data_IF_580844514459
#
_entry.id   IF_580844514459
#
_cell.length_a   1.000
_cell.length_b   1.000
_cell.length_c   1.000
_cell.angle_alpha   90.00
_cell.angle_beta   90.00
_cell.angle_gamma   90.00
#
_symmetry.space_group_name_H-M   'P 1'
#
loop_
_entity.id
_entity.type
_entity.pdbx_description
1 polymer ?
#
# COMPACT_ATOMS: atom_id res chain seq x y z
N UNK A 1 9.45 11.82 6.77
CA UNK A 1 8.28 11.94 7.55
C UNK A 1 7.52 12.17 6.31
N UNK A 2 6.22 11.22 6.29
CA UNK A 2 4.87 11.80 5.69
C UNK A 2 4.68 12.66 6.17
N UNK A 3 3.77 13.56 6.03
CA UNK A 3 2.98 14.58 6.86
C UNK A 3 1.76 14.98 5.94
N UNK A 4 0.66 14.86 6.31
CA UNK A 4 -1.08 15.12 5.87
C UNK A 4 -1.65 15.92 6.94
N UNK A 5 -1.66 17.69 6.76
CA UNK A 5 -2.34 18.23 7.57
C UNK A 5 -3.77 19.00 6.99
N UNK A 6 -4.34 18.80 7.78
CA UNK A 6 -5.85 19.42 7.23
C UNK A 6 -6.42 19.60 5.58
N UNK A 7 -5.92 18.38 4.83
CA UNK A 7 -6.00 18.12 3.21
C UNK A 7 -7.17 18.15 3.38
N UNK A 8 -7.83 18.91 2.37
CA UNK A 8 -8.90 18.39 1.49
C UNK A 8 -8.88 18.49 -0.19
N UNK A 9 -9.18 17.54 -0.69
CA UNK A 9 -9.25 17.37 -2.26
C UNK A 9 -10.98 16.87 -2.63
N UNK A 10 -10.90 17.70 -4.15
CA UNK A 10 -11.84 17.52 -5.07
C UNK A 10 -11.49 17.49 -6.15
N UNK A 11 -11.89 16.21 -7.00
CA UNK A 11 -11.77 16.23 -8.62
C UNK A 11 -12.65 16.99 -9.02
N UNK A 12 -11.64 18.38 -9.67
CA UNK A 12 -12.77 19.35 -10.37
C UNK A 12 -12.70 18.84 -11.70
N UNK A 13 -14.25 18.77 -11.76
CA UNK A 13 -14.81 17.99 -13.01
C UNK A 13 -15.40 19.84 -13.78
N UNK A 14 -15.27 19.92 -14.69
CA UNK A 14 -15.30 21.09 -15.45
C UNK A 14 -17.14 21.51 -15.62
N UNK A 15 -17.71 21.98 -14.67
CA UNK A 15 -19.16 22.46 -14.43
C UNK A 15 -19.72 21.99 -13.34
N UNK A 16 -19.03 20.95 -12.69
CA UNK A 16 -19.92 20.49 -11.43
C UNK A 16 -19.08 21.04 -10.16
N UNK A 17 -19.80 22.30 -9.60
CA UNK A 17 -18.96 22.89 -8.70
C UNK A 17 -20.02 22.38 -7.07
N UNK A 18 -20.41 21.01 -7.47
CA UNK A 18 -21.29 20.81 -6.04
C UNK A 18 -20.78 19.09 -5.76
N UNK A 19 -19.90 18.56 -6.38
CA UNK A 19 -19.73 17.27 -6.49
C UNK A 19 -18.64 16.95 -4.57
N UNK A 20 -18.51 16.17 -3.84
CA UNK A 20 -18.36 16.43 -2.59
C UNK A 20 -17.12 16.11 -2.42
N UNK A 21 -15.97 16.19 -1.60
CA UNK A 21 -14.28 16.29 -1.70
C UNK A 21 -14.21 14.53 -1.58
N UNK A 22 -13.30 14.41 -2.21
CA UNK A 22 -12.94 13.11 -2.15
C UNK A 22 -11.86 12.73 -0.73
N UNK A 23 -11.33 13.99 0.11
CA UNK A 23 -10.74 13.64 1.18
C UNK A 23 -11.35 15.04 2.02
N UNK A 24 -11.77 14.87 3.02
CA UNK A 24 -12.17 15.78 4.15
C UNK A 24 -11.22 16.39 5.16
N UNK A 25 -10.55 17.64 5.63
CA UNK A 25 -9.68 18.08 6.20
C UNK A 25 -8.72 16.52 6.90
N UNK A 26 -8.37 15.83 6.04
CA UNK A 26 -7.13 14.48 6.63
C UNK A 26 -5.89 15.27 7.12
N UNK A 27 -5.87 14.59 8.48
CA UNK A 27 -4.66 14.71 9.01
C UNK A 27 -3.84 13.17 9.41
N UNK A 28 -2.87 13.41 9.38
CA UNK A 28 -1.98 11.97 9.09
C UNK A 28 -0.22 12.26 9.25
N UNK A 29 0.15 11.53 9.89
CA UNK A 29 1.55 11.20 9.88
C UNK A 29 2.28 9.86 10.09
N UNK A 30 3.01 9.71 8.70
CA UNK A 30 4.06 8.61 8.66
C UNK A 30 5.92 8.39 9.24
N UNK A 31 6.07 7.76 10.53
CA UNK A 31 7.39 8.21 10.37
C UNK A 31 8.00 7.38 9.24
N UNK A 32 9.20 7.37 9.09
CA UNK A 32 10.29 6.52 7.99
C UNK A 32 10.34 5.40 9.02
N UNK A 33 10.28 4.30 8.22
CA UNK A 33 10.46 2.66 8.22
C UNK A 33 9.26 2.54 8.79
N UNK A 34 8.26 3.13 8.96
CA UNK A 34 6.82 2.25 9.44
C UNK A 34 6.57 1.77 8.24
N UNK A 35 5.37 0.78 8.20
CA UNK A 35 4.48 -0.07 7.59
C UNK A 35 3.41 -0.04 8.57
N UNK A 36 2.37 0.98 7.37
CA UNK A 36 0.86 1.15 8.12
C UNK A 36 0.36 0.66 6.44
N UNK A 37 -0.82 -0.11 6.88
CA UNK A 37 -2.28 -0.29 6.55
C UNK A 37 -2.86 0.80 6.04
N UNK A 38 -3.29 0.57 4.88
CA UNK A 38 -4.62 1.58 5.11
C UNK A 38 -6.02 0.63 4.41
N UNK A 39 -7.00 1.11 4.55
CA UNK A 39 -8.50 0.14 4.42
C UNK A 39 -9.55 1.11 4.55
N UNK A 40 -10.20 0.56 3.66
CA UNK A 40 -11.61 1.52 3.82
C UNK A 40 -12.49 0.67 2.17
N UNK A 41 -13.40 0.86 2.28
CA UNK A 41 -14.55 0.73 1.34
C UNK A 41 -14.14 1.68 -0.45
N UNK A 42 -14.29 0.95 -1.56
CA UNK A 42 -14.14 1.64 -2.31
C UNK A 42 -14.80 3.00 -2.78
N UNK A 43 -14.06 4.24 -2.57
CA UNK A 43 -14.91 5.68 -3.12
C UNK A 43 -14.07 6.12 -2.08
N UNK A 44 -13.47 5.45 -0.80
CA UNK A 44 -13.51 5.75 0.65
C UNK A 44 -12.17 6.93 1.19
N UNK A 45 -11.58 7.57 -0.71
CA UNK A 45 -10.28 8.38 -0.64
C UNK A 45 -8.81 7.71 -0.48
N UNK A 46 -8.35 6.59 -0.78
CA UNK A 46 -7.49 5.91 -0.23
C UNK A 46 -6.49 6.20 -1.72
N UNK A 47 -6.64 5.75 -2.82
CA UNK A 47 -5.98 6.17 -3.73
C UNK A 47 -5.70 7.16 -4.17
N UNK A 48 -6.72 8.39 -3.67
CA UNK A 48 -6.62 9.75 -3.81
C UNK A 48 -5.32 10.37 -2.61
N UNK A 49 -5.91 9.93 -1.36
CA UNK A 49 -4.24 10.14 -0.75
C UNK A 49 -3.06 9.47 -1.06
N UNK A 50 -3.46 8.02 -1.36
CA UNK A 50 -2.01 7.99 -2.47
C UNK A 50 -1.37 8.54 -2.95
N UNK A 51 -2.51 9.15 -3.92
CA UNK A 51 -1.27 10.21 -5.25
C UNK A 51 -0.92 11.70 -5.00
N UNK A 52 -1.82 11.66 -3.81
CA UNK A 52 -1.12 13.13 -3.16
C UNK A 52 -0.11 12.93 -2.40
N UNK A 53 0.16 11.77 -1.49
CA UNK A 53 1.92 11.32 -1.08
C UNK A 53 2.89 11.43 -2.02
N UNK A 54 2.85 10.74 -3.38
CA UNK A 54 3.32 10.51 -4.39
C UNK A 54 3.31 11.70 -5.16
N UNK A 55 2.87 12.87 -4.92
CA UNK A 55 2.60 14.24 -5.78
C UNK A 55 2.63 14.09 -7.09
N UNK A 56 1.49 13.06 -7.10
CA UNK A 56 0.58 13.31 -8.49
C UNK A 56 -0.47 14.00 -8.56
N UNK A 57 -1.33 14.49 -7.02
CA UNK A 57 -2.16 15.34 -7.14
C UNK A 57 -1.76 16.18 -6.35
N UNK A 58 -2.50 17.75 -6.34
CA UNK A 58 -2.32 19.21 -5.43
C UNK A 58 -3.68 18.40 -4.87
N UNK A 59 -3.39 19.11 -3.30
CA UNK A 59 -4.32 19.25 -2.65
C UNK A 59 -5.02 20.49 -2.99
N UNK A 60 -6.49 20.84 -2.69
CA UNK A 60 -7.36 21.78 -2.47
C UNK A 60 -7.28 22.72 -1.85
N UNK A 61 -6.92 22.03 -0.56
CA UNK A 61 -6.74 22.95 0.73
C UNK A 61 -5.99 21.86 1.65
N UNK A 62 -5.10 22.84 2.84
CA UNK A 62 -4.35 21.85 3.50
C UNK A 62 -2.84 21.92 2.90
N UNK A 63 -1.88 20.99 3.40
CA UNK A 63 -0.33 20.95 3.17
C UNK A 63 0.12 19.24 3.07
N UNK A 64 0.41 19.05 1.97
CA UNK A 64 0.86 17.28 2.24
C UNK A 64 2.34 17.69 1.89
N UNK A 65 2.92 16.97 2.70
CA UNK A 65 4.79 16.92 2.53
C UNK A 65 5.33 15.32 3.01
N UNK A 66 6.40 15.45 2.16
CA UNK A 66 7.56 14.06 2.18
C UNK A 66 8.54 15.25 2.74
N UNK A 67 9.16 14.49 3.69
CA UNK A 67 10.59 14.88 4.40
C UNK A 67 10.73 16.45 4.71
N UNK A 68 9.60 17.15 4.96
CA UNK A 68 9.69 18.77 4.62
C UNK A 68 9.20 19.51 3.38
N UNK A 69 9.30 18.58 2.34
CA UNK A 69 9.13 19.06 0.87
C UNK A 69 7.72 18.92 0.98
N UNK A 70 7.20 20.10 0.41
CA UNK A 70 5.75 20.14 -0.13
C UNK A 70 5.23 19.67 -1.65
N UNK A 71 4.35 18.95 -1.19
CA UNK A 71 3.96 18.04 -2.62
C UNK A 71 2.87 18.49 -3.75
N UNK A 72 2.91 20.01 -3.86
CA UNK A 72 2.84 20.67 -4.34
C UNK A 72 3.47 22.03 -4.85
N UNK A 73 4.78 21.80 -4.65
CA UNK A 73 6.16 22.21 -5.16
C UNK A 73 5.80 22.40 -6.46
N UNK A 74 7.03 22.56 -7.14
CA UNK A 74 7.80 22.69 -8.88
C UNK A 74 9.14 22.38 -8.63
N UNK A 75 9.73 21.96 -9.80
CA UNK A 75 11.13 21.85 -10.10
C UNK A 75 11.87 20.84 -9.12
N UNK A 76 12.91 21.29 -8.68
CA UNK A 76 13.70 20.14 -7.50
C UNK A 76 13.16 19.43 -7.07
N UNK A 77 12.49 20.46 -6.16
CA UNK A 77 11.42 19.87 -4.69
C UNK A 77 10.69 18.80 -5.14
N UNK A 78 9.76 18.52 -6.16
CA UNK A 78 9.07 17.91 -6.74
C UNK A 78 9.73 16.88 -7.49
N UNK A 79 11.24 16.80 -7.94
CA UNK A 79 11.61 15.57 -8.78
C UNK A 79 12.56 15.09 -7.22
N UNK A 80 13.02 15.65 -6.52
CA UNK A 80 13.40 15.19 -5.10
C UNK A 80 12.29 14.21 -3.92
N UNK A 81 10.93 14.96 -4.13
CA UNK A 81 10.07 13.81 -4.04
C UNK A 81 9.53 12.56 -4.58
N UNK A 82 9.65 12.51 -5.61
CA UNK A 82 9.07 11.53 -6.59
C UNK A 82 10.50 10.61 -6.88
N UNK A 83 11.50 10.97 -6.49
CA UNK A 83 12.61 9.96 -5.99
C UNK A 83 12.80 9.16 -4.81
N UNK A 84 12.08 9.62 -3.85
CA UNK A 84 12.15 9.30 -2.52
C UNK A 84 10.21 8.34 -2.35
N UNK A 85 9.66 8.65 -3.09
CA UNK A 85 7.98 7.96 -3.23
C UNK A 85 7.55 6.94 -4.10
N UNK A 86 8.02 5.89 -4.33
CA UNK A 86 7.44 5.27 -4.98
C UNK A 86 6.16 4.57 -4.84
N UNK A 87 5.21 4.41 -5.90
CA UNK A 87 3.79 4.01 -6.05
C UNK A 87 3.51 2.96 -7.21
N UNK A 88 2.92 1.89 -6.85
CA UNK A 88 2.43 0.85 -7.64
C UNK A 88 0.60 1.12 -7.74
N UNK A 89 -0.08 0.73 -8.76
CA UNK A 89 -1.01 1.28 -8.96
C UNK A 89 -1.69 -0.31 -9.28
N UNK A 90 -2.99 -0.06 -8.76
CA UNK A 90 -3.81 -1.56 -8.84
C UNK A 90 -3.98 -2.05 -10.07
N UNK A 91 -3.95 -1.78 -10.95
CA UNK A 91 -3.73 -2.02 -12.42
C UNK A 91 -2.24 -1.61 -13.23
N UNK A 92 -1.41 -2.75 -13.49
CA UNK A 92 -0.30 -2.68 -14.01
C UNK A 92 0.47 -2.34 -15.68
N UNK A 93 -1.04 -2.33 -15.93
CA UNK A 93 -1.32 -1.88 -17.48
C UNK A 93 -1.33 0.01 -16.94
N UNK A 94 -1.63 0.65 -16.33
CA UNK A 94 -1.71 2.24 -16.08
C UNK A 94 -0.10 2.25 -15.92
N UNK A 95 0.85 1.64 -15.34
CA UNK A 95 2.48 1.56 -14.99
C UNK A 95 3.03 1.68 -15.69
N UNK A 96 3.08 0.47 -16.25
CA UNK A 96 4.04 0.04 -17.43
C UNK A 96 3.94 0.77 -18.86
N UNK A 97 5.20 0.94 -19.22
CA UNK A 97 5.61 1.77 -20.30
C UNK A 97 6.47 1.23 -21.67
N UNK A 98 7.38 1.06 -20.89
CA UNK A 98 8.01 0.00 -22.11
C UNK A 98 8.10 -1.27 -22.57
N UNK A 99 8.73 -1.45 -23.82
CA UNK A 99 7.99 -2.92 -24.50
C UNK A 99 8.27 -4.10 -24.09
N UNK A 100 9.99 -4.23 -23.54
CA UNK A 100 9.95 -5.45 -22.63
C UNK A 100 10.60 -4.89 -21.03
N UNK A 101 10.11 -6.38 -20.02
CA UNK A 101 10.47 -6.29 -18.62
C UNK A 101 11.70 -5.65 -18.24
N UNK A 102 13.12 -5.87 -19.03
CA UNK A 102 14.31 -5.35 -18.53
C UNK A 102 14.06 -3.56 -18.58
N UNK A 103 13.75 -3.62 -20.20
CA UNK A 103 13.79 -2.05 -20.50
C UNK A 103 12.47 -0.96 -19.58
N UNK A 104 11.54 -2.04 -18.82
CA UNK A 104 10.25 -1.14 -18.46
C UNK A 104 10.82 -0.91 -16.26
N UNK A 105 12.03 -2.15 -15.80
CA UNK A 105 12.62 -1.93 -14.99
C UNK A 105 13.70 -0.95 -14.76
N UNK A 106 14.23 -0.92 -15.97
CA UNK A 106 15.43 0.06 -16.25
C UNK A 106 14.97 1.61 -16.16
N UNK A 107 13.40 2.11 -16.64
CA UNK A 107 12.89 3.13 -17.12
C UNK A 107 13.36 4.17 -15.49
N UNK A 108 12.87 3.88 -14.32
CA UNK A 108 12.99 4.98 -13.25
C UNK A 108 14.37 5.23 -12.93
N UNK A 109 15.23 4.05 -12.85
CA UNK A 109 16.72 4.39 -12.41
C UNK A 109 17.34 5.27 -14.17
N UNK A 110 17.17 4.86 -15.02
CA UNK A 110 17.39 5.68 -16.41
C UNK A 110 16.85 7.16 -16.03
N UNK A 111 15.70 7.54 -15.45
CA UNK A 111 15.41 8.96 -15.28
C UNK A 111 16.05 9.44 -14.09
N UNK A 112 16.34 8.66 -13.27
CA UNK A 112 17.60 9.44 -11.92
C UNK A 112 18.78 10.15 -12.49
N UNK A 113 18.93 9.58 -14.09
CA UNK A 113 20.10 10.34 -14.50
C UNK A 113 21.36 9.33 -13.66
N UNK A 114 21.01 7.98 -13.52
CA UNK A 114 22.20 7.12 -12.49
C UNK A 114 23.29 6.79 -13.59
N UNK A 115 24.30 6.41 -12.88
CA UNK A 115 25.26 5.74 -14.24
C UNK A 115 24.99 4.43 -14.43
N UNK A 116 25.41 3.99 -15.45
CA UNK A 116 25.14 2.43 -16.32
C UNK A 116 25.05 1.47 -15.49
N UNK A 117 26.96 1.41 -15.12
CA UNK A 117 26.87 0.39 -14.03
C UNK A 117 25.83 0.27 -12.88
N UNK A 118 25.21 1.57 -12.15
CA UNK A 118 24.40 1.41 -11.60
C UNK A 118 22.89 0.89 -11.83
N UNK A 119 22.83 1.42 -12.82
CA UNK A 119 21.40 1.20 -13.16
C UNK A 119 21.13 -0.83 -13.75
N UNK A 120 22.38 -0.77 -14.28
CA UNK A 120 22.21 -2.53 -14.20
C UNK A 120 22.67 -3.42 -13.05
N UNK A 121 22.75 -2.73 -12.17
CA UNK A 121 22.92 -3.42 -11.09
C UNK A 121 21.78 -3.49 -10.25
N UNK A 122 20.88 -1.97 -9.88
CA UNK A 122 19.45 -2.10 -9.61
C UNK A 122 18.81 -2.90 -10.22
N UNK A 123 18.61 -3.12 -11.42
CA UNK A 123 17.79 -3.91 -12.17
C UNK A 123 17.98 -5.39 -12.16
N UNK A 124 19.43 -5.47 -11.44
CA UNK A 124 19.35 -7.18 -11.95
C UNK A 124 18.94 -7.58 -10.29
N UNK A 125 19.44 -7.01 -9.44
CA UNK A 125 18.85 -6.52 -7.94
C UNK A 125 17.28 -7.09 -7.97
N UNK A 126 16.56 -5.90 -8.61
CA UNK A 126 15.13 -5.57 -8.87
C UNK A 126 14.12 -7.36 -8.95
N UNK A 127 15.14 -7.46 -10.38
CA UNK A 127 14.99 -8.66 -11.16
C UNK A 127 14.54 -10.05 -10.36
N UNK A 128 15.65 -10.32 -9.55
CA UNK A 128 15.90 -11.54 -8.27
C UNK A 128 15.06 -11.23 -7.26
N UNK A 129 15.29 -10.01 -7.16
CA UNK A 129 13.75 -10.11 -5.95
C UNK A 129 13.16 -10.87 -6.18
N UNK A 130 11.93 -10.39 -7.22
CA UNK A 130 10.51 -11.11 -7.97
C UNK A 130 10.91 -12.36 -8.98
N UNK A 131 11.57 -12.53 -8.57
CA UNK A 131 11.90 -14.17 -10.11
C UNK A 131 11.62 -13.46 -11.33
N UNK A 132 12.44 -12.45 -11.63
CA UNK A 132 12.34 -11.98 -13.20
C UNK A 132 12.65 -12.34 -14.51
N UNK A 133 13.97 -12.86 -13.51
CA UNK A 133 15.06 -13.00 -14.71
C UNK A 133 14.55 -13.37 -15.75
N UNK A 134 13.81 -14.90 -15.48
CA UNK A 134 13.95 -15.48 -16.88
C UNK A 134 13.02 -14.75 -17.84
N UNK A 135 12.36 -13.64 -17.69
CA UNK A 135 11.74 -12.78 -18.41
C UNK A 135 12.23 -11.32 -18.77
N UNK A 136 13.35 -11.23 -18.58
CA UNK A 136 14.16 -10.07 -18.66
C UNK A 136 14.09 -9.73 -19.87
N UNK A 137 13.98 -10.36 -21.30
CA UNK A 137 13.41 -9.67 -22.92
C UNK A 137 12.40 -10.46 -23.06
N UNK A 138 10.98 -10.41 -22.15
CA UNK A 138 9.97 -11.18 -22.69
C UNK A 138 9.03 -9.37 -23.05
N UNK A 139 8.14 -9.62 -24.01
CA UNK A 139 7.65 -8.36 -24.01
C UNK A 139 6.75 -8.15 -23.13
N UNK A 140 6.04 -7.21 -22.48
CA UNK A 140 4.93 -6.89 -21.44
C UNK A 140 3.92 -7.38 -21.65
N UNK A 141 3.33 -7.53 -23.09
CA UNK A 141 2.20 -7.58 -23.59
C UNK A 141 1.91 -9.09 -23.60
N UNK A 142 3.01 -10.07 -23.40
CA UNK A 142 2.83 -11.31 -22.82
C UNK A 142 3.23 -12.06 -21.92
N UNK A 143 2.98 -11.44 -21.12
CA UNK A 143 3.13 -11.11 -19.67
C UNK A 143 1.25 -11.31 -18.97
N UNK A 144 1.36 -12.88 -18.07
CA UNK A 144 0.28 -12.58 -17.40
C UNK A 144 -0.29 -11.26 -16.47
N UNK A 145 -1.10 -11.14 -15.77
CA UNK A 145 -1.42 -9.89 -14.78
C UNK A 145 -0.75 -10.11 -13.76
N UNK A 146 -0.14 -10.85 -13.21
CA UNK A 146 0.64 -11.36 -11.99
C UNK A 146 1.94 -10.80 -12.15
N UNK A 147 2.60 -11.69 -13.10
CA UNK A 147 3.87 -10.69 -13.91
C UNK A 147 3.89 -9.21 -13.68
N UNK A 148 3.09 -8.90 -14.33
CA UNK A 148 2.89 -7.56 -15.12
C UNK A 148 3.30 -6.62 -13.45
N UNK A 149 2.70 -7.20 -12.48
CA UNK A 149 2.72 -6.63 -11.15
C UNK A 149 3.85 -6.56 -10.93
N UNK A 150 4.22 -7.89 -10.81
CA UNK A 150 5.90 -8.25 -10.35
C UNK A 150 6.83 -7.19 -11.17
N UNK A 151 6.65 -6.55 -12.53
CA UNK A 151 7.66 -6.12 -13.47
C UNK A 151 7.12 -4.64 -12.57
N UNK A 152 5.96 -3.93 -12.43
CA UNK A 152 5.40 -2.94 -12.17
C UNK A 152 6.04 -2.77 -10.61
N UNK A 153 5.97 -3.41 -9.60
CA UNK A 153 7.09 -3.37 -8.51
C UNK A 153 8.40 -3.38 -8.60
N UNK A 154 9.52 -4.26 -9.15
CA UNK A 154 10.57 -4.36 -9.65
C UNK A 154 10.76 -3.38 -10.01
N UNK A 155 10.35 -2.03 -11.04
CA UNK A 155 10.44 -1.03 -11.66
C UNK A 155 10.76 0.25 -10.67
N UNK A 156 9.45 -0.09 -9.66
CA UNK A 156 9.87 1.47 -8.67
C UNK A 156 10.74 0.33 -7.58
N UNK A 157 10.92 -0.41 -7.06
CA UNK A 157 12.04 -0.48 -5.97
C UNK A 157 13.67 -0.45 -6.80
N UNK A 158 14.07 -0.84 -8.16
CA UNK A 158 14.60 -0.29 -8.84
C UNK A 158 15.09 1.14 -8.62
N UNK A 159 14.54 2.12 -8.19
CA UNK A 159 14.51 3.34 -7.77
C UNK A 159 15.19 3.79 -6.57
N UNK A 160 14.88 2.40 -5.65
CA UNK A 160 15.27 2.72 -4.22
C UNK A 160 14.51 3.50 -3.51
N UNK A 161 13.06 3.58 -3.75
CA UNK A 161 12.33 4.81 -2.37
C UNK A 161 12.47 3.93 -1.17
N UNK A 162 12.16 5.32 -0.21
CA UNK A 162 12.00 5.70 0.87
C UNK A 162 11.08 5.52 1.07
N UNK A 163 10.18 5.38 0.72
CA UNK A 163 8.54 5.11 0.85
C UNK A 163 8.15 4.30 -0.31
N UNK A 164 7.48 3.62 -0.12
CA UNK A 164 6.68 2.72 -1.15
C UNK A 164 5.18 2.36 -1.32
N UNK A 165 4.55 2.90 -1.75
CA UNK A 165 2.70 3.68 -1.78
C UNK A 165 2.60 2.02 -2.72
N UNK A 166 1.55 1.37 -1.85
CA UNK A 166 1.21 -0.38 -2.25
C UNK A 166 -0.12 0.40 -2.26
N UNK A 167 -0.89 1.15 -3.99
CA UNK A 167 -2.47 0.82 -4.12
C UNK A 167 -3.07 -0.58 -4.58
N UNK A 168 -3.80 -0.90 -4.08
CA UNK A 168 -4.32 -2.45 -4.46
C UNK A 168 -3.42 -3.51 -4.87
N UNK A 169 -2.33 -3.77 -4.56
CA UNK A 169 -1.34 -4.25 -5.83
C UNK A 169 -1.69 -6.14 -5.92
N UNK A 170 -2.60 -6.75 -5.06
CA UNK A 170 -2.71 -7.91 -5.29
C UNK A 170 -4.52 -7.86 -5.40
N UNK A 171 -4.87 -7.04 -6.25
CA UNK A 171 -6.60 -7.11 -6.72
C UNK A 171 -6.87 -8.16 -7.36
N UNK A 172 -5.72 -8.35 -8.44
CA UNK A 172 -5.73 -8.49 -9.90
C UNK A 172 -5.52 -9.90 -9.89
N UNK A 173 -4.38 -10.45 -8.81
CA UNK A 173 -3.31 -11.93 -8.57
C UNK A 173 -4.10 -12.73 -8.16
N UNK A 174 -3.58 -14.28 -7.70
CA UNK A 174 -3.81 -14.90 -7.24
C UNK A 174 -3.51 -14.52 -5.76
N UNK A 175 -4.11 -15.61 -5.01
CA UNK A 175 -3.43 -15.60 -3.39
C UNK A 175 -2.83 -15.96 -3.28
N UNK A 176 -2.19 -16.95 -3.74
CA UNK A 176 -0.66 -17.29 -3.59
C UNK A 176 0.63 -16.43 -3.74
N UNK A 177 0.21 -15.63 -5.12
CA UNK A 177 1.20 -14.67 -5.86
C UNK A 177 1.06 -13.81 -5.02
N UNK A 178 -0.01 -13.15 -4.60
CA UNK A 178 -0.38 -12.25 -3.65
C UNK A 178 0.57 -12.26 -2.58
N UNK A 179 0.63 -13.49 -1.68
CA UNK A 179 1.45 -13.46 -0.58
C UNK A 179 2.68 -13.66 -0.57
N UNK A 180 3.08 -14.04 -1.64
CA UNK A 180 4.65 -14.41 -1.86
C UNK A 180 5.09 -12.68 -2.03
N UNK A 181 4.45 -12.00 -2.91
CA UNK A 181 4.96 -10.28 -3.40
C UNK A 181 4.95 -9.48 -1.95
N UNK A 182 4.08 -10.04 -0.87
CA UNK A 182 3.77 -8.76 -0.17
C UNK A 182 4.68 -9.60 0.96
N UNK A 183 5.36 -10.95 1.15
CA UNK A 183 6.11 -11.37 1.80
C UNK A 183 7.58 -10.76 1.60
N UNK A 184 7.66 -10.92 0.26
CA UNK A 184 9.03 -10.17 -0.40
C UNK A 184 9.67 -8.60 -0.03
N UNK A 185 8.11 -7.86 -0.01
CA UNK A 185 8.02 -6.26 -0.17
C UNK A 185 8.45 -5.84 1.54
N UNK A 186 7.74 -6.80 2.40
CA UNK A 186 7.65 -6.86 3.49
C UNK A 186 9.31 -6.92 4.55
N UNK A 187 9.42 -7.94 3.85
CA UNK A 187 10.86 -8.39 4.21
C UNK A 187 11.61 -7.27 3.63
N UNK A 188 11.75 -6.74 2.90
CA UNK A 188 13.09 -5.92 1.90
C UNK A 188 12.77 -4.34 3.02
N UNK A 189 11.26 -4.05 3.26
CA UNK A 189 10.92 -2.26 4.06
C UNK A 189 11.81 -3.34 5.69
N UNK A 190 12.16 -4.42 6.06
CA UNK A 190 12.72 -4.62 7.27
C UNK A 190 13.68 -4.69 7.13
N UNK A 191 15.09 -5.14 5.82
CA UNK A 191 16.09 -5.50 5.94
C UNK A 191 16.81 -4.21 5.72
N UNK A 192 15.85 -2.90 4.39
CA UNK A 192 16.50 -1.72 3.75
C UNK A 192 16.08 -0.56 4.85
N UNK A 193 15.04 -0.36 5.90
CA UNK A 193 14.50 0.25 6.32
C UNK A 193 13.07 1.04 5.43
N UNK A 194 12.36 0.54 4.58
CA UNK A 194 11.67 1.34 3.69
C UNK A 194 10.44 1.28 4.21
N UNK A 195 9.67 2.58 3.96
CA UNK A 195 8.48 2.75 5.02
C UNK A 195 7.57 2.55 3.91
N UNK A 196 6.27 1.01 4.15
CA UNK A 196 5.34 0.87 3.27
C UNK A 196 4.11 1.19 3.37
N UNK A 197 3.22 1.71 2.98
CA UNK A 197 2.42 2.07 2.95
C UNK A 197 0.77 1.06 1.87
N UNK A 198 0.49 0.41 2.85
CA UNK A 198 -0.20 -0.98 1.46
C UNK A 198 -1.56 -0.39 2.28
N UNK A 199 -2.39 -0.31 0.62
CA UNK A 199 -3.84 0.22 0.71
C UNK A 199 -4.19 -1.03 0.38
N UNK A 200 -5.49 -1.90 0.45
CA UNK A 200 -6.40 -2.54 0.42
C UNK A 200 -7.85 -2.79 0.62
N UNK A 201 -8.45 -3.58 0.34
CA UNK A 201 -9.71 -4.09 1.02
C UNK A 201 -9.74 -5.10 1.15
N UNK A 202 -8.68 -5.99 1.43
CA UNK A 202 -8.48 -6.93 2.23
C UNK A 202 -8.14 -7.46 3.62
N UNK A 203 -9.06 -7.83 4.63
CA UNK A 203 -8.49 -7.82 5.54
C UNK A 203 -7.88 -8.67 6.27
N UNK A 204 -7.69 -10.21 5.64
CA UNK A 204 -6.51 -11.08 5.83
C UNK A 204 -5.18 -10.03 5.61
N UNK A 205 -4.76 -9.12 4.62
CA UNK A 205 -3.41 -9.12 4.43
C UNK A 205 -2.96 -7.81 5.53
N UNK A 206 -3.79 -7.50 6.43
CA UNK A 206 -3.22 -6.24 7.33
C UNK A 206 -3.11 -6.79 8.57
N UNK A 207 -3.34 -8.06 9.06
CA UNK A 207 -3.09 -8.45 10.11
C UNK A 207 -2.12 -8.46 10.49
N UNK A 208 -0.62 -8.99 10.04
CA UNK A 208 0.38 -8.20 10.18
C UNK A 208 1.03 -7.31 10.40
N UNK A 209 0.15 -5.91 10.03
CA UNK A 209 0.99 -4.76 10.33
C UNK A 209 1.07 -4.35 11.58
N UNK A 210 1.88 -2.93 11.77
CA UNK A 210 1.82 -2.57 13.16
C UNK A 210 0.42 -1.75 13.75
N UNK A 211 0.31 -1.04 12.43
CA UNK A 211 -0.81 0.05 12.52
C UNK A 211 -1.34 -0.02 11.18
N UNK A 212 -2.72 0.32 11.55
CA UNK A 212 -4.00 0.46 10.87
C UNK A 212 -4.80 1.48 10.37
N UNK A 213 -4.87 2.45 9.37
CA UNK A 213 -5.89 3.52 9.39
C UNK A 213 -7.10 3.08 8.63
N UNK A 214 -7.99 3.30 8.66
CA UNK A 214 -9.59 3.24 8.39
C UNK A 214 -9.73 4.41 8.07
N UNK A 215 -10.35 5.04 6.50
CA UNK A 215 -10.82 5.43 6.11
C UNK A 215 -12.26 5.37 5.57
N UNK A 216 -13.12 6.44 5.47
CA UNK A 216 -14.51 6.33 5.41
C UNK A 216 -15.11 7.88 4.58
N UNK A 217 -15.56 7.81 3.44
CA UNK A 217 -16.39 8.71 3.15
C UNK A 217 -15.13 10.44 3.09
N UNK A 218 -13.89 10.13 2.69
CA UNK A 218 -12.74 11.65 2.76
C UNK A 218 -12.55 11.31 3.68
N UNK A 219 -12.66 10.47 5.03
CA UNK A 219 -12.17 10.78 6.46
C UNK A 219 -11.04 9.78 6.94
N UNK A 220 -10.24 9.65 7.91
CA UNK A 220 -10.11 8.91 8.32
C UNK A 220 -11.07 8.67 9.67
N UNK A 221 -11.17 7.38 9.49
CA UNK A 221 -12.14 7.31 10.91
C UNK A 221 -11.17 6.47 12.26
N UNK A 222 -10.16 5.49 12.11
CA UNK A 222 -9.79 4.93 13.09
C UNK A 222 -7.95 5.42 12.46
N UNK A 223 -7.32 5.13 13.63
CA UNK A 223 -6.00 4.88 13.46
C UNK A 223 -5.39 3.91 14.69
N UNK A 224 -5.13 2.61 14.42
CA UNK A 224 -4.77 2.17 15.94
C UNK A 224 -4.24 0.76 15.33
N UNK A 225 -3.48 -0.04 16.39
CA UNK A 225 -2.89 -1.41 16.05
C UNK A 225 -3.98 -2.37 15.46
N UNK A 226 -3.93 -3.31 14.37
CA UNK A 226 -5.19 -4.50 14.08
C UNK A 226 -5.88 -5.16 15.17
N UNK A 227 -5.74 -5.52 15.99
CA UNK A 227 -6.19 -5.79 17.32
C UNK A 227 -7.15 -4.83 18.03
N UNK A 228 -6.69 -3.51 17.94
CA UNK A 228 -7.79 -2.61 18.29
C UNK A 228 -8.81 -2.29 17.49
N UNK A 229 -8.18 -2.31 16.13
CA UNK A 229 -9.35 -1.52 14.80
C UNK A 229 -10.36 -3.19 14.94
N UNK A 230 -9.83 -4.24 14.64
CA UNK A 230 -10.95 -5.17 14.84
C UNK A 230 -11.79 -5.53 15.97
N UNK A 231 -11.13 -4.98 17.06
CA UNK A 231 -11.81 -5.36 18.39
C UNK A 231 -13.35 -4.64 18.40
N UNK A 232 -13.21 -3.46 17.25
CA UNK A 232 -14.33 -2.47 16.90
C UNK A 232 -15.16 -3.04 15.43
N UNK A 233 -15.35 -4.22 15.85
CA UNK A 233 -16.80 -5.16 14.10
C UNK A 233 -17.56 -4.42 14.26
N UNK A 234 -17.91 -4.04 14.96
CA UNK A 234 -19.82 -3.20 14.80
C UNK A 234 -19.55 -2.40 14.20
N UNK A 235 -18.15 -1.14 14.53
CA UNK A 235 -18.26 0.24 13.93
C UNK A 235 -17.36 0.28 12.29
N UNK A 236 -16.71 -0.80 12.28
CA UNK A 236 -16.14 -1.61 10.64
C UNK A 236 -17.99 -2.00 9.78
N UNK A 237 -18.43 -3.12 10.83
CA UNK A 237 -19.66 -3.08 9.55
C UNK A 237 -20.60 -1.79 9.04
N UNK A 238 -20.56 -0.96 10.42
CA UNK A 238 -21.25 0.27 10.06
C UNK A 238 -21.01 1.19 8.58
N UNK A 239 -20.03 0.82 8.69
CA UNK A 239 -19.62 1.51 7.41
C UNK A 239 -19.00 0.39 5.98
N UNK A 240 -19.07 -0.39 5.87
CA UNK A 240 -19.10 -1.94 4.71
C UNK A 240 -17.91 -2.56 4.83
N UNK A 241 -16.94 -2.23 5.92
CA UNK A 241 -15.74 -3.08 6.34
C UNK A 241 -16.45 -4.93 7.24
N UNK A 242 -15.28 -5.20 7.12
CA UNK A 242 -15.55 -6.64 7.70
C UNK A 242 -14.27 -6.93 8.50
N UNK A 243 -14.37 -7.67 9.16
CA UNK A 243 -12.83 -8.42 9.94
C UNK A 243 -12.52 -9.35 9.29
N UNK A 244 -11.18 -9.78 9.44
CA UNK A 244 -10.05 -11.31 8.91
C UNK A 244 -11.28 -12.33 9.51
N UNK A 245 -11.25 -13.39 8.49
CA UNK A 245 -11.81 -14.40 8.03
C UNK A 245 -11.25 -15.36 9.98
N UNK A 246 -10.36 -15.52 9.84
CA UNK A 246 -9.93 -16.03 11.49
C UNK A 246 -10.66 -15.08 12.68
N UNK A 247 -10.92 -14.03 12.80
CA UNK A 247 -11.33 -13.03 13.87
C UNK A 247 -12.47 -13.25 13.74
N UNK A 248 -13.37 -13.69 12.93
CA UNK A 248 -14.88 -14.25 12.95
C UNK A 248 -14.82 -15.32 13.88
N UNK A 249 -14.06 -16.43 13.59
CA UNK A 249 -14.06 -17.74 13.73
C UNK A 249 -13.82 -17.55 15.33
N UNK A 250 -12.41 -16.92 15.94
CA UNK A 250 -12.35 -16.37 17.56
C UNK A 250 -13.13 -15.98 17.82
N UNK A 251 -14.10 -14.92 17.79
CA UNK A 251 -15.26 -14.58 18.65
C UNK A 251 -16.33 -15.37 18.59
N UNK A 252 -16.45 -16.41 17.36
CA UNK A 252 -17.75 -17.08 17.75
C UNK A 252 -17.25 -18.35 18.25
N UNK A 253 -15.87 -18.67 18.23
CA UNK A 253 -15.80 -19.66 19.60
C UNK A 253 -15.66 -19.41 21.06
N UNK A 254 -15.53 -18.05 20.94
CA UNK A 254 -15.22 -17.02 22.69
C UNK A 254 -16.90 -16.95 23.03
N UNK A 255 -18.01 -16.65 22.15
CA UNK A 255 -19.31 -17.11 22.23
C UNK A 255 -19.78 -18.13 22.91
N UNK A 256 -19.14 -19.34 22.36
CA UNK A 256 -19.32 -20.56 22.15
C UNK A 256 -18.91 -20.81 23.44
N UNK A 257 -17.83 -19.83 24.75
CA UNK A 257 -17.33 -20.58 26.03
C UNK A 257 -16.17 -21.31 26.12
N UNK A 258 -15.37 -20.75 24.82
CA UNK A 258 -13.83 -20.85 24.59
C UNK A 258 -13.47 -19.80 25.21
N UNK A 259 -13.43 -19.37 26.57
CA UNK A 259 -12.80 -18.27 27.37
C UNK A 259 -11.35 -18.14 27.35
N UNK A 260 -10.47 -18.92 26.82
CA UNK A 260 -9.04 -18.99 26.61
C UNK A 260 -8.33 -18.32 25.64
N UNK A 261 -9.22 -18.34 24.01
CA UNK A 261 -9.06 -18.12 23.31
C UNK A 261 -9.22 -16.00 23.20
N UNK A 262 -8.04 -15.06 23.05
CA UNK A 262 -8.21 -14.10 22.64
C UNK A 262 -9.34 -13.62 21.93
N UNK A 263 -10.11 -12.51 21.95
CA UNK A 263 -11.56 -11.77 21.92
C UNK A 263 -10.96 -11.49 20.29
N UNK A 264 -9.87 -11.05 20.19
CA UNK A 264 -9.56 -11.04 18.23
C UNK A 264 -8.35 -11.93 18.27
N UNK A 265 -8.36 -12.62 17.34
CA UNK A 265 -7.23 -13.66 16.74
C UNK A 265 -7.25 -13.00 15.40
N UNK A 266 -5.59 -12.57 14.61
CA UNK A 266 -5.40 -11.88 14.04
C UNK A 266 -4.53 -13.50 13.15
N UNK A 267 -4.35 -14.12 13.50
CA UNK A 267 -3.40 -15.11 12.85
C UNK A 267 -3.80 -16.65 13.22
N UNK A 268 -3.95 -17.57 12.00
CA UNK A 268 -4.25 -19.23 12.10
C UNK A 268 -2.99 -19.98 13.87
N UNK A 269 -2.37 -19.37 13.54
CA UNK A 269 -1.22 -19.52 14.43
C UNK A 269 -1.51 -19.20 15.92
N UNK A 270 -2.31 -18.45 16.40
CA UNK A 270 -2.62 -17.69 17.36
C UNK A 270 -3.95 -18.48 17.63
N UNK A 271 -4.40 -19.11 17.39
CA UNK A 271 -5.36 -20.21 16.93
C UNK A 271 -5.12 -21.57 18.15
N UNK A 272 -4.02 -21.89 16.68
CA UNK A 272 -2.76 -23.04 16.90
C UNK A 272 -2.36 -22.86 18.69
N UNK A 273 -2.06 -21.81 19.26
CA UNK A 273 -1.28 -21.54 20.09
C UNK A 273 -2.14 -21.15 21.54
N UNK A 274 -3.47 -21.64 20.97
CA UNK A 274 -4.43 -21.92 22.32
C UNK A 274 -5.23 -22.99 22.57
N UNK A 275 -4.54 -23.88 22.27
CA UNK A 275 -5.09 -25.64 21.84
C UNK A 275 -6.21 -25.41 22.91
N UNK A 276 -7.22 -25.86 22.08
CA UNK A 276 -8.63 -26.63 23.22
C UNK A 276 -8.19 -27.60 24.03
N UNK A 277 -8.43 -27.50 25.04
CA UNK A 277 -8.63 -27.89 26.52
C UNK A 277 -9.88 -27.72 26.58
N UNK A 278 -11.22 -29.12 26.03
CA UNK A 278 -12.47 -28.92 26.73
C UNK A 278 -12.29 -29.90 28.15
N UNK A 279 -12.88 -28.55 28.77
CA UNK A 279 -13.47 -29.31 30.43
C UNK A 279 -14.25 -30.45 29.48
#
# INVERSE_FOLDING_TARGET
>A
MLEVNNVTFSYSTHGEQDAPPALHEVNLSIPPGETVAIIGHNGSGKSTLAKLLAAILKPTSGLVQVDGLRTDASGEDLWTIRQRVGIVFQNPDDQLVASTVIDDIAFGPENLGLPRFEIEERIQEAMALLDLEAYAEMAIKDLSIGQKQQVAIAGVLAMRPRYLLLDEPTTMISNHTARRLLDTVYRLSQERGISVIHITHFMHEVTGFKRVIVMHEGHVLMDDTPTSIFARAGELQAVGLDVPMVTKLGRRLHQQGWSRLPEVILSIDQLKANPCSSN
#
